data_IF_505600541250
#
_entry.id   IF_505600541250
#
_cell.length_a   1.000
_cell.length_b   1.000
_cell.length_c   1.000
_cell.angle_alpha   90.00
_cell.angle_beta   90.00
_cell.angle_gamma   90.00
#
_symmetry.space_group_name_H-M   'P 1'
#
loop_
_entity.id
_entity.type
_entity.pdbx_description
1 polymer ?
#
# COMPACT_ATOMS: atom_id res chain seq x y z
N UNK A 1 17.38 6.69 9.34
CA UNK A 1 16.66 5.76 9.00
C UNK A 1 16.20 5.93 7.70
N UNK A 2 15.45 4.78 6.93
CA UNK A 2 14.63 5.15 5.66
C UNK A 2 13.33 5.30 6.31
N UNK A 3 12.48 5.80 5.52
CA UNK A 3 10.75 5.63 5.95
C UNK A 3 10.15 4.59 5.66
N UNK A 4 9.54 3.90 6.78
CA UNK A 4 8.76 2.73 6.04
C UNK A 4 7.82 2.58 5.10
N UNK A 5 7.54 1.85 4.49
CA UNK A 5 6.68 2.08 3.27
C UNK A 5 5.86 0.59 3.15
N UNK A 6 4.61 0.89 3.54
CA UNK A 6 3.34 -0.52 3.10
C UNK A 6 2.49 -0.31 2.27
N UNK A 7 2.89 -1.22 1.07
CA UNK A 7 1.21 -1.38 0.08
C UNK A 7 0.66 -2.39 0.48
N UNK A 8 -0.79 -2.11 0.43
CA UNK A 8 -2.25 -2.39 0.81
C UNK A 8 -2.93 -2.76 -0.02
N UNK A 9 -3.30 -4.51 -0.07
CA UNK A 9 -4.64 -4.52 -1.26
C UNK A 9 -5.81 -4.68 -0.47
N UNK A 10 -6.55 -3.72 -1.18
CA UNK A 10 -8.26 -4.19 -1.03
C UNK A 10 -9.14 -4.68 -2.41
N UNK A 11 -9.93 -4.92 -2.33
CA UNK A 11 -10.98 -5.20 -3.47
C UNK A 11 -10.50 -4.47 -5.12
N UNK A 12 -9.63 -4.89 -5.65
CA UNK A 12 -9.27 -3.72 -6.81
C UNK A 12 -8.72 -4.84 -7.91
N UNK A 13 -8.39 -4.50 -8.98
CA UNK A 13 -7.93 -5.14 -10.08
C UNK A 13 -5.99 -4.87 -10.10
N UNK A 14 -5.51 -5.12 -8.77
CA UNK A 14 -3.79 -4.73 -8.62
C UNK A 14 -3.23 -3.77 -9.89
N UNK A 15 -3.89 -2.95 -10.63
CA UNK A 15 -3.49 -2.10 -11.14
C UNK A 15 -2.59 -1.17 -10.59
N UNK A 16 -2.54 -0.35 -9.35
CA UNK A 16 -2.32 0.88 -9.10
C UNK A 16 -0.66 -0.03 -8.54
N UNK A 17 -0.94 -1.17 -7.71
CA UNK A 17 0.28 -1.47 -7.16
C UNK A 17 1.36 -2.06 -8.70
N UNK A 18 0.88 -2.71 -9.43
CA UNK A 18 1.38 -2.49 -11.06
C UNK A 18 2.53 -1.67 -11.36
N UNK A 19 1.75 -0.35 -11.53
CA UNK A 19 2.01 0.83 -12.03
C UNK A 19 2.82 1.48 -10.81
N UNK A 20 3.16 1.10 -10.08
CA UNK A 20 4.22 1.34 -9.12
C UNK A 20 5.48 0.18 -9.30
N UNK A 21 5.11 -0.69 -9.74
CA UNK A 21 6.05 -1.19 -10.05
C UNK A 21 7.14 -1.45 -11.54
N UNK A 22 6.14 -0.79 -12.19
CA UNK A 22 6.05 -0.53 -13.93
C UNK A 22 7.08 1.21 -13.39
N UNK A 23 7.44 1.72 -12.80
CA UNK A 23 8.79 2.54 -12.59
C UNK A 23 9.94 2.58 -12.60
N UNK A 24 10.07 1.13 -13.57
CA UNK A 24 11.49 0.59 -14.08
C UNK A 24 12.59 1.66 -13.20
N UNK A 25 13.63 2.15 -13.61
CA UNK A 25 14.84 2.89 -13.15
C UNK A 25 14.30 3.51 -11.26
N UNK A 26 13.48 4.33 -11.96
CA UNK A 26 12.75 4.95 -10.87
C UNK A 26 12.40 4.22 -9.60
N UNK A 27 12.11 3.22 -9.63
CA UNK A 27 11.71 2.36 -8.58
C UNK A 27 13.04 1.81 -7.69
N UNK A 28 13.99 1.63 -8.38
CA UNK A 28 15.53 1.38 -7.50
C UNK A 28 16.04 2.71 -7.09
N UNK A 29 16.03 4.08 -7.48
CA UNK A 29 15.88 5.14 -6.94
C UNK A 29 14.90 5.40 -5.65
N UNK A 30 13.81 4.92 -5.39
CA UNK A 30 13.00 4.76 -4.80
C UNK A 30 13.42 4.24 -3.41
N UNK A 31 13.97 2.48 -3.69
CA UNK A 31 14.38 1.71 -3.11
C UNK A 31 15.61 2.16 -1.96
N UNK A 32 16.32 2.91 -2.51
CA UNK A 32 17.39 3.89 -1.93
C UNK A 32 16.60 5.15 -0.68
N UNK A 33 15.75 5.15 -1.00
CA UNK A 33 15.14 6.47 0.09
C UNK A 33 14.36 6.10 0.98
N UNK A 34 14.14 4.83 1.00
CA UNK A 34 12.63 3.72 1.61
C UNK A 34 12.87 2.86 1.85
N UNK A 35 12.79 2.06 3.17
CA UNK A 35 12.18 0.76 3.48
C UNK A 35 10.97 -0.06 3.11
N UNK A 36 11.53 -0.48 1.80
CA UNK A 36 9.90 -1.62 1.58
C UNK A 36 9.72 -2.71 2.66
N UNK A 37 8.47 -2.06 3.76
CA UNK A 37 8.69 -3.04 4.79
C UNK A 37 7.25 -3.82 4.71
N UNK A 38 6.41 -3.86 3.52
CA UNK A 38 5.57 -4.58 3.47
C UNK A 38 4.96 -4.19 2.17
N UNK A 39 5.38 -5.19 1.14
CA UNK A 39 4.74 -5.31 -0.55
C UNK A 39 4.50 -6.34 -0.87
N UNK A 40 3.54 -7.17 -0.49
CA UNK A 40 3.37 -8.71 -1.25
C UNK A 40 3.22 -9.08 -2.83
N UNK A 41 3.13 -8.11 -2.79
CA UNK A 41 2.98 -8.41 -4.76
C UNK A 41 4.39 -7.92 -5.40
N UNK A 42 5.60 -7.42 -4.24
CA UNK A 42 6.89 -7.20 -4.72
C UNK A 42 7.81 -8.31 -4.07
N UNK A 43 7.36 -8.70 -2.88
CA UNK A 43 8.53 -9.56 -2.23
C UNK A 43 7.54 -10.18 -0.96
N UNK A 44 8.05 -11.39 -0.53
CA UNK A 44 7.17 -12.26 0.44
C UNK A 44 7.87 -11.30 1.91
N UNK A 45 8.96 -10.63 2.01
CA UNK A 45 9.72 -10.42 3.25
C UNK A 45 8.43 -9.34 3.68
N UNK A 46 8.44 -9.60 5.05
CA UNK A 46 7.46 -8.76 5.82
C UNK A 46 8.15 -8.39 7.52
N UNK A 47 8.45 -6.74 7.02
CA UNK A 47 9.18 -6.20 8.33
C UNK A 47 7.82 -5.47 9.10
N UNK A 48 7.75 -5.80 10.77
CA UNK A 48 6.59 -5.45 11.52
C UNK A 48 6.89 -3.92 11.33
N UNK A 49 5.58 -2.97 11.42
CA UNK A 49 5.09 -1.49 11.50
C UNK A 49 5.43 -1.50 13.18
N UNK A 50 5.53 -0.06 13.38
CA UNK A 50 4.47 1.43 12.58
C UNK A 50 5.27 1.10 11.22
N UNK A 51 4.41 1.96 10.27
CA UNK A 51 4.42 2.45 9.00
C UNK A 51 4.62 3.94 8.96
N UNK A 52 5.95 4.67 8.68
CA UNK A 52 5.88 5.85 8.21
C UNK A 52 4.86 5.87 7.36
N UNK A 53 4.58 5.23 6.23
CA UNK A 53 3.63 5.57 4.57
C UNK A 53 3.13 4.19 4.72
N UNK A 54 1.78 4.23 4.40
CA UNK A 54 0.88 3.18 4.22
C UNK A 54 -0.07 3.65 2.76
N UNK A 55 0.32 2.91 1.88
CA UNK A 55 -0.71 2.74 0.49
C UNK A 55 -1.31 3.00 0.22
N UNK A 56 -2.83 2.56 -0.06
CA UNK A 56 -3.69 1.90 0.05
C UNK A 56 -4.64 1.75 -1.03
N UNK A 57 -4.65 0.62 -1.39
CA UNK A 57 -5.76 0.22 -2.84
C UNK A 57 -6.49 -0.44 -2.66
N UNK A 58 -7.40 -0.22 -3.60
CA UNK A 58 -9.01 -0.75 -3.38
C UNK A 58 -9.80 -0.65 -2.61
N UNK A 59 -11.14 -0.89 -2.89
CA UNK A 59 -12.35 -0.18 -1.98
C UNK A 59 -12.54 -1.59 -1.01
N UNK A 60 -13.11 -0.62 0.25
CA UNK A 60 -13.64 -1.73 1.34
C UNK A 60 -15.10 -2.37 0.84
N UNK A 61 -15.08 -3.14 0.88
CA UNK A 61 -16.13 -4.38 0.48
C UNK A 61 -16.90 -4.98 1.53
N UNK A 62 -16.37 -5.71 2.52
CA UNK A 62 -16.49 -6.32 3.63
C UNK A 62 -16.35 -5.96 5.17
N UNK A 63 -17.54 -6.24 5.89
CA UNK A 63 -16.71 -6.08 7.48
C UNK A 63 -15.71 -5.77 7.92
N UNK A 64 -14.72 -7.70 6.94
CA UNK A 64 -13.19 -7.18 7.84
C UNK A 64 -12.46 -6.56 7.14
N UNK A 65 -12.78 -5.82 5.66
CA UNK A 65 -11.92 -4.75 5.29
C UNK A 65 -12.00 -3.55 5.97
N UNK A 66 -13.16 -3.10 6.58
CA UNK A 66 -13.46 -2.23 7.77
C UNK A 66 -12.27 -2.26 8.94
N UNK A 67 -12.45 -3.79 9.54
CA UNK A 67 -11.16 -3.75 11.06
C UNK A 67 -10.08 -3.59 10.25
N UNK A 68 -9.39 -4.09 8.98
CA UNK A 68 -8.35 -4.25 8.42
C UNK A 68 -7.88 -2.69 8.10
N UNK A 69 -8.63 -1.49 7.43
CA UNK A 69 -8.14 -0.53 7.11
C UNK A 69 -8.00 0.09 8.46
N UNK A 70 -8.86 0.15 9.79
CA UNK A 70 -8.61 0.63 10.80
C UNK A 70 -7.12 0.35 11.67
N UNK A 71 -7.62 -1.18 11.27
CA UNK A 71 -5.92 -1.31 12.12
C UNK A 71 -4.49 -0.89 11.19
N UNK A 72 -4.37 -0.59 10.20
CA UNK A 72 -3.56 -0.06 8.75
C UNK A 72 -3.44 1.54 9.70
N UNK A 73 -4.57 1.92 9.63
CA UNK A 73 -4.70 3.73 10.11
C UNK A 73 -3.92 3.61 11.54
N UNK A 74 -4.07 2.66 12.09
CA UNK A 74 -3.06 2.48 13.68
C UNK A 74 -2.52 2.71 13.69
N UNK A 75 -1.27 1.87 12.56
CA UNK A 75 -0.27 1.72 12.40
C UNK A 75 0.75 2.18 11.61
N UNK A 76 0.23 3.49 10.98
CA UNK A 76 0.66 4.39 10.18
C UNK A 76 0.48 5.98 10.64
N UNK A 77 1.79 6.33 10.16
CA UNK A 77 1.94 7.68 10.70
C UNK A 77 0.92 8.48 8.79
N UNK A 78 1.50 8.16 8.16
CA UNK A 78 0.36 8.73 6.66
C UNK A 78 -0.15 7.52 6.49
N UNK A 79 -1.39 7.23 5.77
CA UNK A 79 -2.44 6.21 5.06
C UNK A 79 -2.84 7.24 3.52
N UNK A 80 -2.53 6.77 2.96
CA UNK A 80 -3.02 7.78 1.46
C UNK A 80 -3.59 6.67 0.75
N UNK A 81 -4.29 7.23 -0.30
CA UNK A 81 -4.99 6.07 -0.45
C UNK A 81 -4.40 6.30 -2.43
N UNK A 82 -4.64 4.59 -3.07
CA UNK A 82 -3.69 4.82 -4.41
C UNK A 82 -4.73 4.41 -5.46
N UNK A 83 -5.47 5.02 -6.67
CA UNK A 83 -6.32 4.95 -7.41
C UNK A 83 -7.79 5.06 -7.14
N UNK A 84 -8.63 4.76 -8.20
CA UNK A 84 -9.93 5.57 -8.04
C UNK A 84 -11.05 4.65 -6.84
N UNK A 85 -10.68 2.80 -7.41
CA UNK A 85 -11.03 2.06 -6.37
C UNK A 85 -11.04 2.35 -4.47
N UNK A 86 -9.74 2.99 -4.38
CA UNK A 86 -9.96 3.25 -3.05
C UNK A 86 -10.07 4.74 -2.56
N UNK A 87 -10.61 5.44 -3.40
CA UNK A 87 -10.23 7.06 -3.24
C UNK A 87 -11.56 6.93 -3.63
N UNK A 88 -12.82 6.80 -4.47
CA UNK A 88 -13.82 6.83 -4.62
C UNK A 88 -15.05 6.16 -5.01
N UNK A 89 -14.68 4.44 -4.58
CA UNK A 89 -15.25 3.49 -5.22
C UNK A 89 -14.54 2.80 -6.29
N UNK A 90 -14.63 3.43 -7.39
CA UNK A 90 -13.80 2.77 -9.04
C UNK A 90 -15.39 2.27 -9.95
N UNK A 91 -14.52 1.35 -10.55
CA UNK A 91 -15.36 -0.02 -11.21
C UNK A 91 -15.11 -1.20 -10.10
N UNK A 92 -16.41 -1.56 -9.82
CA UNK A 92 -16.03 -3.01 -8.91
C UNK A 92 -16.93 -4.07 -9.81
#
# INVERSE_FOLDING_TARGET
MKPKLAVWKFASCDGCQLSLLDLEDELLLLADKIEIAYFLEASRAIIKGPYDISLVEGSITTNDDIKRIKKIRRISKYLITIGACATSGGIQ
#
